data_IF_384716054283
#
_entry.id   IF_384716054283
#
_cell.length_a   1.000
_cell.length_b   1.000
_cell.length_c   1.000
_cell.angle_alpha   90.00
_cell.angle_beta   90.00
_cell.angle_gamma   90.00
#
_symmetry.space_group_name_H-M   'P 1'
#
loop_
_entity.id
_entity.type
_entity.pdbx_description
1 polymer ?
#
# COMPACT_ATOMS: atom_id res chain seq x y z
N UNK A 1 -5.08 15.79 -5.52
CA UNK A 1 -4.95 15.76 -6.53
C UNK A 1 -6.22 16.35 -7.34
N UNK A 2 -6.57 16.74 -8.40
CA UNK A 2 -7.81 17.99 -8.73
C UNK A 2 -8.97 17.85 -8.12
N UNK A 3 -9.61 18.95 -8.51
CA UNK A 3 -11.44 18.77 -7.94
C UNK A 3 -12.24 17.76 -8.69
N UNK A 4 -12.94 17.33 -8.10
CA UNK A 4 -13.94 16.35 -8.84
C UNK A 4 -13.17 14.89 -9.53
N UNK A 5 -12.26 14.57 -8.83
CA UNK A 5 -11.25 13.62 -9.71
C UNK A 5 -11.78 12.03 -9.87
N UNK A 6 -12.84 12.03 -9.09
CA UNK A 6 -13.60 10.23 -8.98
C UNK A 6 -15.33 10.69 -8.88
N UNK A 7 -15.82 11.55 -10.18
CA UNK A 7 -17.02 11.19 -10.99
C UNK A 7 -17.74 9.64 -10.75
N UNK A 8 -16.41 9.15 -11.13
CA UNK A 8 -17.15 7.41 -11.51
C UNK A 8 -16.84 6.63 -10.39
N UNK A 9 -16.78 6.41 -9.21
CA UNK A 9 -16.32 6.03 -8.17
C UNK A 9 -14.93 6.13 -8.05
N UNK A 10 -14.32 5.46 -6.75
CA UNK A 10 -13.30 4.71 -6.46
C UNK A 10 -12.59 3.85 -7.58
N UNK A 11 -10.93 4.54 -8.26
CA UNK A 11 -10.46 4.14 -8.80
C UNK A 11 -9.05 3.49 -8.42
N UNK A 12 -8.37 3.02 -8.60
CA UNK A 12 -6.85 2.38 -8.11
C UNK A 12 -6.21 3.69 -8.87
N UNK A 13 -5.29 4.24 -8.66
CA UNK A 13 -4.11 5.04 -9.41
C UNK A 13 -3.53 4.20 -10.77
N UNK A 14 -3.36 5.03 -11.44
CA UNK A 14 -2.58 4.11 -12.56
C UNK A 14 -1.17 5.19 -13.20
N UNK A 15 -0.14 4.45 -13.84
CA UNK A 15 0.88 5.14 -13.99
C UNK A 15 1.18 6.53 -14.68
N UNK A 16 -0.23 6.96 -15.30
CA UNK A 16 -0.31 8.19 -16.21
C UNK A 16 -1.52 8.52 -15.65
N UNK A 17 -1.62 8.67 -14.52
CA UNK A 17 -3.13 9.21 -13.73
C UNK A 17 -3.42 10.46 -13.97
N UNK A 18 -4.09 10.86 -15.00
CA UNK A 18 -4.27 12.55 -15.37
C UNK A 18 -5.04 13.06 -14.27
N UNK A 19 -5.59 12.80 -13.30
CA UNK A 19 -6.26 13.43 -12.18
C UNK A 19 -4.85 14.03 -10.79
N UNK A 20 -3.72 13.23 -11.44
CA UNK A 20 -2.34 13.87 -10.18
C UNK A 20 -2.01 15.41 -10.90
N UNK A 21 -1.42 16.13 -10.17
CA UNK A 21 -0.82 17.46 -10.34
C UNK A 21 0.32 17.33 -10.21
N UNK A 22 1.49 18.39 -10.77
CA UNK A 22 2.70 18.09 -10.88
C UNK A 22 3.47 17.91 -9.70
N UNK A 23 2.73 19.00 -8.53
CA UNK A 23 3.61 18.68 -7.22
C UNK A 23 2.40 17.30 -6.55
N UNK A 24 1.37 17.23 -6.49
CA UNK A 24 1.26 15.52 -6.04
C UNK A 24 1.74 14.18 -6.53
N UNK A 25 2.60 14.37 -8.27
CA UNK A 25 3.71 13.42 -8.44
C UNK A 25 4.98 13.67 -7.71
N UNK A 26 5.42 14.76 -7.66
CA UNK A 26 6.61 14.96 -6.55
C UNK A 26 6.59 14.31 -5.13
N UNK A 27 5.27 14.73 -4.61
CA UNK A 27 5.19 14.06 -3.33
C UNK A 27 5.04 12.67 -3.13
N UNK A 28 4.53 12.38 -4.32
CA UNK A 28 4.21 10.12 -4.40
C UNK A 28 5.42 10.01 -4.46
N UNK A 29 6.67 10.62 -5.28
CA UNK A 29 7.59 10.03 -5.91
C UNK A 29 8.62 10.00 -4.59
N UNK A 30 8.64 10.86 -3.92
CA UNK A 30 9.37 11.27 -2.22
C UNK A 30 9.09 10.88 -1.12
N UNK A 31 7.81 10.16 -1.47
CA UNK A 31 6.91 9.56 0.16
C UNK A 31 6.66 10.60 1.14
N UNK A 32 6.54 11.82 0.52
CA UNK A 32 6.05 12.75 2.14
C UNK A 32 4.92 13.21 1.89
N UNK A 33 4.06 12.76 1.01
CA UNK A 33 2.57 12.10 0.91
C UNK A 33 2.07 11.05 2.25
N UNK A 34 3.00 10.45 2.40
CA UNK A 34 3.03 9.49 3.43
C UNK A 34 3.20 10.11 5.06
N UNK A 35 4.02 10.96 5.43
CA UNK A 35 4.21 11.74 6.51
C UNK A 35 3.15 12.16 7.71
N UNK A 36 2.03 12.24 7.05
CA UNK A 36 0.68 12.26 7.74
C UNK A 36 0.03 11.47 8.80
N UNK A 37 0.47 9.60 7.81
CA UNK A 37 0.10 8.76 8.12
C UNK A 37 1.47 8.29 9.57
N UNK A 38 2.90 8.80 9.95
CA UNK A 38 3.29 8.79 10.98
C UNK A 38 3.06 9.58 12.45
N UNK A 39 2.11 10.50 11.83
CA UNK A 39 1.20 10.63 13.31
C UNK A 39 0.33 9.97 13.83
N UNK A 40 -0.82 9.08 12.58
CA UNK A 40 -1.42 7.93 13.00
C UNK A 40 -1.08 6.79 13.64
N UNK A 41 0.69 6.94 12.92
CA UNK A 41 1.51 5.57 13.87
C UNK A 41 1.56 6.06 15.46
N UNK A 42 2.35 7.31 15.48
CA UNK A 42 2.48 8.21 16.60
C UNK A 42 1.15 7.87 17.60
N UNK A 43 -0.04 7.89 17.23
CA UNK A 43 -1.40 8.13 18.20
C UNK A 43 -1.37 6.80 18.10
N UNK A 44 -0.62 5.56 17.65
CA UNK A 44 -1.04 4.69 17.86
C UNK A 44 -2.35 3.21 17.18
N UNK A 45 -2.86 4.29 16.29
CA UNK A 45 -4.15 3.91 15.16
C UNK A 45 -3.26 2.96 13.93
N UNK A 46 -2.37 3.08 13.52
CA UNK A 46 -0.93 2.27 12.94
C UNK A 46 0.27 2.23 13.42
N UNK A 47 0.62 0.77 12.84
CA UNK A 47 1.88 0.55 13.26
C UNK A 47 2.74 0.90 11.87
N UNK A 48 3.91 1.08 12.46
CA UNK A 48 5.37 1.20 11.42
C UNK A 48 5.46 0.07 10.43
N UNK A 49 5.00 -1.00 10.64
CA UNK A 49 5.12 -2.28 9.63
C UNK A 49 3.70 -3.04 10.02
N UNK A 50 3.24 -3.76 8.80
CA UNK A 50 1.87 -4.25 8.95
C UNK A 50 1.17 -4.34 7.09
N UNK A 51 0.01 -4.85 7.27
CA UNK A 51 -0.56 -4.46 6.00
C UNK A 51 -0.87 -3.38 5.63
N UNK A 52 -0.54 -2.70 4.18
CA UNK A 52 -1.29 -1.49 4.43
C UNK A 52 -2.74 -1.23 4.07
N UNK A 53 -3.28 0.02 4.65
CA UNK A 53 -4.35 0.48 4.61
C UNK A 53 -5.19 0.45 3.29
N UNK A 54 -5.94 -0.22 2.79
CA UNK A 54 -7.13 -0.13 1.85
C UNK A 54 -8.15 1.22 2.18
N UNK A 55 -8.58 1.58 0.59
CA UNK A 55 -9.80 2.43 0.97
C UNK A 55 -10.83 1.77 1.01
N UNK A 56 -12.11 2.22 2.02
CA UNK A 56 -12.70 1.22 2.49
C UNK A 56 -13.87 1.07 1.47
N UNK A 57 -13.74 1.46 0.30
CA UNK A 57 -14.76 1.24 -0.91
C UNK A 57 -14.30 0.25 -1.48
N UNK A 58 -12.75 0.49 -1.73
CA UNK A 58 -12.06 -0.78 -2.12
C UNK A 58 -12.14 -2.45 -1.95
N UNK A 59 -12.02 -1.95 -0.60
CA UNK A 59 -11.74 -3.24 0.56
C UNK A 59 -13.03 -4.14 0.68
N UNK A 60 -14.02 -3.25 0.45
CA UNK A 60 -15.67 -4.03 0.81
C UNK A 60 -15.53 -4.97 -0.57
N UNK A 61 -15.48 -4.12 -1.90
CA UNK A 61 -15.57 -5.12 -3.27
C UNK A 61 -13.82 -6.28 -3.23
N UNK A 62 -12.99 -6.02 -2.39
CA UNK A 62 -12.13 -6.82 -2.04
C UNK A 62 -12.40 -8.18 -1.76
N UNK A 63 -13.01 -7.99 0.00
CA UNK A 63 -13.25 -8.83 0.45
C UNK A 63 -15.06 -10.00 -0.19
N UNK A 64 -15.55 -9.18 -1.08
CA UNK A 64 -16.27 -10.25 -2.23
C UNK A 64 -15.76 -11.09 -3.06
N UNK A 65 -14.67 -10.72 -3.44
CA UNK A 65 -14.07 -10.79 -4.63
C UNK A 65 -12.81 -12.54 -4.60
N UNK A 66 -12.36 -12.21 -3.02
CA UNK A 66 -11.26 -12.64 -2.42
C UNK A 66 -11.27 -13.25 -1.32
N UNK A 67 -11.36 -14.75 -1.29
CA UNK A 67 -11.57 -15.95 0.17
C UNK A 67 -10.79 -15.30 1.47
N UNK A 68 -11.10 -14.53 2.39
CA UNK A 68 -10.37 -14.31 3.55
C UNK A 68 -10.07 -13.84 4.05
N UNK A 69 -10.12 -12.44 3.01
CA UNK A 69 -9.38 -10.93 3.12
C UNK A 69 -9.75 -10.20 4.20
N UNK A 70 -10.89 -10.38 5.25
CA UNK A 70 -10.76 -9.77 6.60
C UNK A 70 -9.83 -10.23 7.15
N UNK A 71 -8.40 -11.39 6.92
CA UNK A 71 -7.59 -11.72 8.18
C UNK A 71 -6.44 -11.08 8.21
N UNK A 72 -6.38 -9.84 7.51
CA UNK A 72 -4.98 -8.74 7.03
C UNK A 72 -5.65 -8.03 8.01
N UNK A 73 -6.73 -8.01 8.88
CA UNK A 73 -7.28 -6.98 9.80
C UNK A 73 -7.07 -7.47 10.86
N UNK A 74 -6.38 -8.96 11.57
CA UNK A 74 -6.10 -9.11 12.89
C UNK A 74 -4.68 -8.57 13.36
N UNK A 75 -4.09 -7.30 12.72
CA UNK A 75 -3.22 -6.78 13.09
C UNK A 75 -3.28 -5.63 12.99
N UNK A 76 -3.09 -4.49 13.20
CA UNK A 76 -2.65 -2.42 12.77
C UNK A 76 -2.56 -2.72 11.40
N UNK A 77 -3.09 -2.16 10.78
CA UNK A 77 -2.67 -1.49 9.25
C UNK A 77 -0.98 -1.24 9.84
N UNK A 78 -0.16 -1.12 8.51
CA UNK A 78 1.33 -0.73 8.38
C UNK A 78 1.77 0.57 7.49
N UNK A 79 2.40 1.33 8.00
CA UNK A 79 3.09 2.33 7.01
C UNK A 79 4.13 1.55 6.02
N UNK A 80 4.42 0.86 6.02
CA UNK A 80 5.23 -0.60 5.45
C UNK A 80 4.82 -1.56 5.83
N UNK A 81 5.36 -2.79 4.58
CA UNK A 81 4.53 -3.99 4.75
C UNK A 81 5.30 -5.53 3.94
N UNK A 82 5.71 -6.32 4.61
CA UNK A 82 5.86 -7.90 3.55
C UNK A 82 5.53 -7.59 2.12
N UNK A 83 4.06 -7.46 1.84
CA UNK A 83 3.89 -7.11 0.58
C UNK A 83 4.62 -5.70 0.18
N UNK A 84 4.64 -4.80 0.65
CA UNK A 84 4.71 -3.27 0.28
C UNK A 84 6.44 -3.64 -0.22
N UNK A 85 7.47 -4.19 0.08
CA UNK A 85 8.54 -4.43 -0.09
C UNK A 85 8.93 -5.77 -1.28
N UNK A 86 8.20 -6.41 -1.49
CA UNK A 86 8.60 -7.33 -2.46
C UNK A 86 7.69 -7.64 -3.40
N UNK A 87 6.35 -6.87 -3.24
CA UNK A 87 5.80 -7.10 -4.62
C UNK A 87 5.31 -5.79 -5.29
N UNK A 88 5.51 -5.80 -6.48
CA UNK A 88 5.11 -4.60 -7.24
C UNK A 88 4.12 -4.05 -7.31
N UNK A 89 3.61 -2.65 -7.28
CA UNK A 89 2.54 -2.48 -7.00
C UNK A 89 1.29 -2.80 -8.55
N UNK A 90 0.14 -3.52 -7.92
CA UNK A 90 -0.55 -4.05 -8.55
C UNK A 90 -1.81 -3.07 -8.27
N UNK A 91 -2.72 -2.71 -9.17
CA UNK A 91 -4.39 -2.61 -9.10
C UNK A 91 -5.57 -3.55 -9.62
N UNK A 92 -5.02 -4.76 -9.45
CA UNK A 92 -5.95 -5.56 -10.05
C UNK A 92 -6.44 -6.52 -8.30
N UNK A 93 -7.40 -7.04 -8.48
CA UNK A 93 -8.03 -8.00 -7.55
C UNK A 93 -7.43 -9.44 -7.40
N UNK A 94 -6.75 -9.76 -8.51
CA UNK A 94 -5.61 -10.83 -8.53
C UNK A 94 -4.24 -10.58 -7.98
N UNK A 95 -4.07 -9.26 -8.42
CA UNK A 95 -2.43 -8.55 -7.53
C UNK A 95 -2.60 -8.48 -5.80
N UNK A 96 -4.58 -7.90 -5.69
CA UNK A 96 -4.59 -8.03 -4.48
C UNK A 96 -4.75 -9.28 -3.33
N UNK A 97 -5.06 -10.29 -4.38
CA UNK A 97 -4.93 -11.47 -3.99
C UNK A 97 -3.77 -12.13 -3.36
N UNK A 98 -2.49 -11.74 -4.40
CA UNK A 98 -1.06 -11.88 -4.01
C UNK A 98 -0.64 -11.80 -2.96
N UNK A 99 -0.97 -10.06 -3.06
CA UNK A 99 -0.50 -9.29 -1.76
C UNK A 99 -1.11 -9.64 -0.31
N UNK A 100 -2.09 -10.13 -0.62
CA UNK A 100 -3.08 -10.80 0.37
C UNK A 100 -2.06 -12.21 0.92
N UNK A 101 -1.94 -12.45 0.62
CA UNK A 101 -0.61 -14.12 0.88
C UNK A 101 0.71 -13.05 1.55
N UNK A 102 1.52 -12.39 0.90
CA UNK A 102 2.53 -11.92 1.70
C UNK A 102 2.08 -11.23 2.80
N UNK A 103 0.84 -10.93 3.27
CA UNK A 103 0.53 -10.11 4.43
C UNK A 103 0.06 -11.08 5.41
N UNK A 104 -0.55 -12.40 4.96
CA UNK A 104 -0.99 -13.00 5.75
C UNK A 104 0.03 -13.95 5.97
N UNK A 105 1.52 -14.39 5.38
CA UNK A 105 2.98 -14.48 5.99
C UNK A 105 3.36 -13.72 6.71
N UNK A 106 3.34 -12.41 6.75
CA UNK A 106 3.75 -11.63 7.43
C UNK A 106 3.24 -11.42 9.14
N UNK A 107 1.46 -11.87 8.93
CA UNK A 107 0.98 -11.70 10.25
C UNK A 107 1.43 -13.54 10.94
N UNK A 108 1.36 -14.72 10.25
CA UNK A 108 1.76 -15.65 10.64
C UNK A 108 3.48 -15.97 10.96
N UNK A 109 4.13 -14.77 10.49
CA UNK A 109 5.63 -15.10 11.16
C UNK A 109 6.38 -13.85 11.40
N UNK A 110 5.12 -12.93 12.38
CA UNK A 110 5.96 -11.90 13.16
C UNK A 110 6.67 -11.65 13.91
N UNK A 111 8.27 -10.87 13.60
CA UNK A 111 8.88 -11.03 14.57
C UNK A 111 9.74 -9.75 14.50
N UNK A 112 10.58 -9.36 15.57
CA UNK A 112 11.51 -8.54 15.33
C UNK A 112 12.58 -8.33 14.26
N UNK A 113 12.97 -9.03 14.06
CA UNK A 113 14.23 -9.05 12.86
C UNK A 113 13.22 -9.20 11.26
N UNK A 114 12.10 -10.44 11.22
CA UNK A 114 11.15 -10.07 9.90
C UNK A 114 11.23 -8.00 9.89
N UNK A 115 10.28 -7.47 10.93
CA UNK A 115 10.39 -5.62 11.03
C UNK A 115 11.73 -4.83 10.46
N UNK A 116 12.80 -5.50 11.48
CA UNK A 116 13.97 -4.81 11.06
C UNK A 116 14.20 -5.15 8.91
N UNK A 117 14.08 -6.23 8.81
CA UNK A 117 14.24 -6.81 7.35
C UNK A 117 13.30 -5.93 6.54
N UNK A 118 12.19 -5.05 7.14
CA UNK A 118 11.05 -4.25 5.77
C UNK A 118 11.23 -3.25 6.50
N UNK A 119 11.91 -2.57 7.18
CA UNK A 119 12.18 -1.60 7.45
C UNK A 119 13.63 -1.20 6.79
N UNK A 120 14.73 -1.82 6.61
CA UNK A 120 15.43 -2.11 5.69
C UNK A 120 15.28 -1.89 4.46
N UNK A 121 14.37 -2.52 3.92
CA UNK A 121 14.01 -3.10 2.56
C UNK A 121 12.84 -1.37 2.05
N UNK A 122 12.21 -0.80 2.93
CA UNK A 122 11.37 0.30 2.86
C UNK A 122 12.53 1.54 2.44
N UNK A 123 13.64 1.69 3.35
CA UNK A 123 14.58 2.71 3.07
C UNK A 123 14.94 2.56 1.69
N UNK A 124 15.01 1.28 0.93
CA UNK A 124 16.08 0.83 0.25
C UNK A 124 15.31 1.40 -1.14
N UNK A 125 14.17 0.79 -0.99
CA UNK A 125 12.67 1.57 -2.11
C UNK A 125 12.77 2.84 -2.00
N UNK A 126 12.47 3.37 -0.95
CA UNK A 126 12.35 4.87 -0.77
C UNK A 126 13.30 5.54 -1.49
N UNK A 127 14.71 5.48 -1.02
CA UNK A 127 16.51 5.75 -1.55
C UNK A 127 16.17 5.77 -2.60
N UNK A 128 16.00 4.59 -3.47
CA UNK A 128 16.05 4.57 -5.32
C UNK A 128 15.00 5.11 -5.97
N UNK A 129 13.76 5.60 -5.29
CA UNK A 129 12.72 6.24 -5.64
C UNK A 129 11.80 5.06 -6.55
N UNK A 130 11.56 4.21 -5.75
CA UNK A 130 11.01 2.67 -6.92
C UNK A 130 10.03 2.43 -5.77
N UNK A 131 8.96 1.83 -6.58
CA UNK A 131 7.40 1.68 -5.75
C UNK A 131 6.25 2.87 -5.64
N UNK A 132 6.58 3.88 -6.31
CA UNK A 132 5.65 5.23 -6.11
C UNK A 132 4.64 5.02 -7.35
N UNK A 133 5.19 4.10 -8.34
CA UNK A 133 4.37 3.70 -9.80
C UNK A 133 4.14 2.53 -10.05
N UNK A 134 2.97 2.04 -10.75
CA UNK A 134 2.63 0.72 -11.23
C UNK A 134 3.73 0.35 -12.39
N UNK A 135 3.95 -0.72 -12.01
CA UNK A 135 4.66 -1.36 -13.57
C UNK A 135 3.57 -1.79 -14.07
N UNK A 136 4.19 -1.57 -15.53
CA UNK A 136 2.78 -2.19 -16.26
C UNK A 136 3.25 -3.51 -16.65
N UNK A 137 2.53 -4.35 -16.57
CA UNK A 137 2.57 -5.60 -17.00
C UNK A 137 1.83 -5.46 -18.47
N UNK A 138 2.84 -4.97 -19.83
CA UNK A 138 2.93 -5.02 -20.94
C UNK A 138 3.09 -6.68 -21.59
N UNK A 139 1.77 -7.57 -21.08
CA UNK A 139 1.98 -8.91 -21.70
C UNK A 139 0.75 -8.80 -22.03
#
# INVERSE_FOLDING_TARGET
MKHKSEITGPVWATKHDKRITKIGAFLRRTRIDELPQLLSVFLGDMSLIGPRPERPEIEISLKENIPHYELRNLIKPGLSGWAQVNYPYGASIKDSAIKLSYELFYIRNQSFLLDILIFLKTIKLVLNMKGAVPKNNDN
#
